data_IF_516647966130
#
_entry.id   IF_516647966130
#
_cell.length_a   1.000
_cell.length_b   1.000
_cell.length_c   1.000
_cell.angle_alpha   90.00
_cell.angle_beta   90.00
_cell.angle_gamma   90.00
#
_symmetry.space_group_name_H-M   'P 1'
#
loop_
_entity.id
_entity.type
_entity.pdbx_description
1 polymer ?
#
# COMPACT_ATOMS: atom_id res chain seq x y z
N UNK A 1 -21.71 21.33 15.53
CA UNK A 1 -22.89 20.17 14.93
C UNK A 1 -22.47 19.13 16.13
N UNK A 2 -23.42 18.51 16.50
CA UNK A 2 -22.94 17.15 17.01
C UNK A 2 -23.74 15.96 16.11
N UNK A 3 -22.51 14.82 15.93
CA UNK A 3 -22.99 13.79 14.79
C UNK A 3 -23.96 13.14 15.74
N UNK A 4 -24.71 12.55 15.07
CA UNK A 4 -26.08 11.69 15.42
C UNK A 4 -25.25 10.18 15.67
N UNK A 5 -26.24 9.39 16.26
CA UNK A 5 -25.72 7.81 15.98
C UNK A 5 -25.72 7.39 14.68
N UNK A 6 -26.47 7.59 13.56
CA UNK A 6 -26.01 7.40 12.49
C UNK A 6 -24.92 7.77 11.49
N UNK A 7 -24.85 8.87 12.13
CA UNK A 7 -23.55 9.38 11.38
C UNK A 7 -22.08 8.36 12.29
N UNK A 8 -22.17 8.00 13.56
CA UNK A 8 -21.06 7.02 14.24
C UNK A 8 -21.45 5.66 13.87
N UNK A 9 -22.33 5.38 13.05
CA UNK A 9 -22.38 3.75 12.87
C UNK A 9 -22.17 3.94 10.94
N UNK A 10 -22.09 5.45 10.15
CA UNK A 10 -21.45 5.42 9.20
C UNK A 10 -20.72 5.43 9.09
N UNK A 11 -19.63 6.32 9.68
CA UNK A 11 -18.20 6.31 10.47
C UNK A 11 -17.51 5.11 10.66
N UNK A 12 -18.21 4.20 11.35
CA UNK A 12 -17.77 3.15 11.91
C UNK A 12 -17.48 1.89 11.08
N UNK A 13 -18.85 1.78 10.01
CA UNK A 13 -18.36 1.32 8.96
C UNK A 13 -17.59 1.56 7.45
N UNK A 14 -17.45 2.75 7.67
CA UNK A 14 -16.30 3.28 6.82
C UNK A 14 -14.85 3.30 7.33
N UNK A 15 -14.58 3.22 8.55
CA UNK A 15 -13.67 2.80 9.37
C UNK A 15 -13.01 1.19 9.18
N UNK A 16 -13.79 0.56 9.01
CA UNK A 16 -13.73 -0.88 8.99
C UNK A 16 -13.55 -0.82 7.45
N UNK A 17 -14.02 -0.54 6.85
CA UNK A 17 -14.33 -0.70 5.21
C UNK A 17 -12.64 -0.45 4.79
N UNK A 18 -12.16 0.57 5.28
CA UNK A 18 -11.17 1.36 4.87
C UNK A 18 -9.63 1.01 5.45
N UNK A 19 -9.85 0.59 6.63
CA UNK A 19 -8.64 -0.05 7.38
C UNK A 19 -8.52 0.87 8.08
N UNK A 20 -9.28 1.82 8.66
CA UNK A 20 -8.88 3.03 9.40
C UNK A 20 -9.41 3.33 10.94
N UNK A 21 -9.85 2.38 11.43
CA UNK A 21 -10.39 2.05 13.19
C UNK A 21 -9.31 2.26 13.53
N UNK A 22 -7.93 2.14 13.60
CA UNK A 22 -7.33 2.92 14.63
C UNK A 22 -6.95 4.88 14.61
N UNK A 23 -6.74 5.04 13.41
CA UNK A 23 -6.68 6.53 13.38
C UNK A 23 -7.99 7.10 13.30
N UNK A 24 -9.00 6.62 13.32
CA UNK A 24 -10.46 7.36 13.03
C UNK A 24 -10.22 7.08 14.94
N UNK A 25 -10.13 6.11 15.70
CA UNK A 25 -10.46 5.85 17.15
C UNK A 25 -9.24 7.14 17.91
N UNK A 26 -8.42 6.95 17.73
CA UNK A 26 -7.14 8.59 18.20
C UNK A 26 -7.71 9.30 17.77
N UNK A 27 -8.20 10.07 16.95
CA UNK A 27 -8.54 11.30 16.23
C UNK A 27 -9.87 11.78 17.49
N UNK A 28 -10.70 10.53 17.90
CA UNK A 28 -12.02 10.85 18.90
C UNK A 28 -11.68 10.84 20.10
N UNK A 29 -10.32 10.41 20.39
CA UNK A 29 -9.66 10.80 21.94
C UNK A 29 -9.29 11.87 22.10
N UNK A 30 -9.60 13.10 21.03
CA UNK A 30 -9.31 14.40 21.33
C UNK A 30 -10.34 15.53 21.08
N UNK A 31 -11.43 14.82 20.88
CA UNK A 31 -12.65 15.56 20.81
C UNK A 31 -13.64 15.58 21.90
N UNK A 32 -14.03 17.08 22.07
CA UNK A 32 -14.58 17.71 23.63
C UNK A 32 -15.84 16.27 23.57
N UNK A 33 -16.50 16.23 25.07
CA UNK A 33 -16.87 14.72 25.65
C UNK A 33 -18.87 15.08 24.48
N UNK A 34 -18.97 16.32 24.35
CA UNK A 34 -20.72 16.17 23.80
C UNK A 34 -20.30 15.90 22.16
N UNK A 35 -18.92 16.09 21.56
CA UNK A 35 -18.83 15.37 20.43
C UNK A 35 -18.13 13.77 20.05
N UNK A 36 -18.38 12.95 21.14
CA UNK A 36 -17.28 11.88 21.19
C UNK A 36 -18.46 10.92 21.06
N UNK A 37 -18.01 9.61 20.28
CA UNK A 37 -19.05 8.43 19.86
C UNK A 37 -19.53 8.03 21.43
N UNK A 38 -20.72 7.23 20.87
CA UNK A 38 -21.68 6.59 21.99
C UNK A 38 -20.37 5.67 23.42
N UNK A 39 -20.69 5.45 24.11
CA UNK A 39 -19.89 4.69 25.38
C UNK A 39 -19.59 3.52 24.27
N UNK A 40 -20.93 2.74 23.74
CA UNK A 40 -20.80 1.30 23.35
C UNK A 40 -19.69 1.52 22.46
N UNK A 41 -19.73 2.30 21.42
CA UNK A 41 -18.64 2.52 20.05
C UNK A 41 -16.87 2.64 20.53
N UNK A 42 -17.43 3.55 21.73
CA UNK A 42 -15.72 4.07 21.78
C UNK A 42 -15.13 2.77 23.00
N UNK A 43 -15.82 1.51 23.72
CA UNK A 43 -15.55 0.80 24.05
C UNK A 43 -15.19 -0.26 22.92
N UNK A 44 -15.93 -0.40 21.75
CA UNK A 44 -15.62 -1.55 21.22
C UNK A 44 -13.96 -0.52 19.93
N UNK A 45 -13.87 0.42 19.70
CA UNK A 45 -12.88 1.15 19.40
C UNK A 45 -11.61 0.88 20.23
N UNK A 46 -11.87 0.78 21.32
CA UNK A 46 -10.21 0.97 22.31
C UNK A 46 -9.96 -0.51 22.10
N UNK A 47 -10.92 -1.84 22.22
CA UNK A 47 -10.14 -3.03 21.87
C UNK A 47 -9.65 -3.22 21.13
N UNK A 48 -10.23 -2.78 19.94
CA UNK A 48 -9.71 -2.63 18.21
C UNK A 48 -8.68 -2.25 18.07
N UNK A 49 -8.22 -1.20 18.99
CA UNK A 49 -7.06 -0.12 18.61
C UNK A 49 -5.72 -0.81 19.56
N UNK A 50 -6.18 -1.42 20.54
CA UNK A 50 -5.12 -2.51 21.09
C UNK A 50 -4.66 -3.59 20.52
N UNK A 51 -5.87 -4.55 19.73
CA UNK A 51 -5.09 -5.36 18.66
C UNK A 51 -4.64 -4.53 17.99
N UNK A 52 -4.85 -3.63 17.28
CA UNK A 52 -3.53 -2.63 15.80
C UNK A 52 -2.74 -2.33 16.30
N UNK A 53 -2.58 -1.71 18.09
CA UNK A 53 -1.21 -1.52 18.89
C UNK A 53 -0.38 -2.98 18.82
N UNK A 54 -0.98 -3.90 19.07
CA UNK A 54 -0.19 -5.43 19.03
C UNK A 54 -0.01 -5.62 18.03
N UNK A 55 -0.49 -6.01 16.96
CA UNK A 55 -0.04 -6.00 15.64
C UNK A 55 0.76 -5.52 15.29
N UNK A 56 0.83 -4.38 15.07
CA UNK A 56 2.19 -2.36 14.68
C UNK A 56 3.28 -3.50 16.06
N UNK A 57 3.60 -3.56 17.00
CA UNK A 57 4.38 -4.05 17.59
C UNK A 57 5.21 -5.29 17.13
N UNK A 58 4.22 -6.23 16.75
CA UNK A 58 5.00 -7.62 16.27
C UNK A 58 5.13 -7.58 14.77
N UNK A 59 4.82 -6.61 13.99
CA UNK A 59 5.01 -6.14 12.75
C UNK A 59 6.84 -5.53 13.05
N UNK A 60 6.53 -4.41 13.89
CA UNK A 60 7.80 -3.39 13.62
C UNK A 60 8.88 -4.40 14.14
N UNK A 61 8.86 -5.59 15.37
CA UNK A 61 9.98 -6.67 15.72
C UNK A 61 10.32 -7.41 14.98
N UNK A 62 9.65 -7.91 13.68
CA UNK A 62 10.00 -8.59 12.96
C UNK A 62 10.41 -7.60 11.61
N UNK A 63 9.84 -6.63 11.41
CA UNK A 63 10.86 -5.61 10.62
C UNK A 63 12.18 -5.59 10.84
N UNK A 64 12.70 -5.19 12.03
CA UNK A 64 14.02 -5.04 12.88
C UNK A 64 14.53 -6.38 12.40
N UNK A 65 14.21 -7.58 12.99
CA UNK A 65 14.79 -8.86 12.59
C UNK A 65 14.92 -9.58 11.67
N UNK A 66 13.97 -8.86 10.46
CA UNK A 66 14.42 -8.79 8.92
C UNK A 66 15.72 -8.28 8.24
N UNK A 67 15.77 -7.09 8.53
CA UNK A 67 16.49 -6.00 8.72
C UNK A 67 17.85 -6.64 8.85
N UNK A 68 18.17 -6.82 10.17
CA UNK A 68 19.38 -7.30 10.68
C UNK A 68 20.03 -8.59 9.92
N UNK A 69 18.83 -9.53 9.71
CA UNK A 69 18.54 -10.58 9.12
C UNK A 69 19.58 -10.76 7.86
N UNK A 70 18.99 -9.92 6.76
CA UNK A 70 19.88 -9.84 5.59
C UNK A 70 21.43 -8.91 5.71
N UNK A 71 21.12 -7.79 6.90
CA UNK A 71 22.25 -6.71 7.33
C UNK A 71 23.66 -8.08 7.07
N UNK A 72 23.28 -9.01 8.04
CA UNK A 72 24.54 -10.12 8.79
C UNK A 72 24.56 -11.28 7.34
N UNK A 73 23.70 -10.94 6.50
CA UNK A 73 24.26 -11.51 5.11
C UNK A 73 24.75 -10.52 4.50
N UNK A 74 25.73 -9.53 4.39
CA UNK A 74 26.08 -8.04 4.05
C UNK A 74 25.15 -7.67 2.64
N UNK A 75 23.70 -7.21 3.17
CA UNK A 75 22.59 -7.18 1.83
C UNK A 75 22.33 -5.65 2.78
N UNK A 76 21.76 -5.09 1.55
CA UNK A 76 21.07 -3.62 2.07
C UNK A 76 19.86 -4.02 1.93
N UNK A 77 18.83 -3.60 2.70
CA UNK A 77 17.21 -3.80 2.79
C UNK A 77 17.07 -2.69 3.44
N UNK A 78 15.31 -2.67 3.10
CA UNK A 78 14.49 -1.35 3.41
C UNK A 78 13.33 -2.02 3.39
N UNK A 79 12.30 -1.41 4.73
CA UNK A 79 10.94 -1.45 4.65
C UNK A 79 10.39 -0.28 3.54
N UNK A 80 9.67 -0.89 2.71
CA UNK A 80 9.03 0.17 1.24
C UNK A 80 8.11 0.79 1.68
N UNK A 81 7.25 -0.28 2.62
CA UNK A 81 5.68 0.98 3.11
C UNK A 81 5.36 0.57 4.11
N UNK A 82 4.30 0.39 4.77
CA UNK A 82 3.42 -0.41 6.06
C UNK A 82 4.27 0.10 7.12
N UNK A 83 5.48 -0.28 7.92
CA UNK A 83 5.81 0.34 9.06
C UNK A 83 6.68 1.52 9.38
N UNK A 84 7.40 1.66 7.77
CA UNK A 84 8.17 2.85 7.12
C UNK A 84 6.91 4.45 7.08
N UNK A 85 6.04 3.69 6.93
CA UNK A 85 4.65 5.47 6.62
C UNK A 85 4.16 5.19 8.07
N UNK A 86 4.11 4.03 9.03
CA UNK A 86 3.66 4.26 10.20
C UNK A 86 4.26 5.55 11.18
N UNK A 87 5.65 5.32 10.96
CA UNK A 87 6.56 6.20 11.61
C UNK A 87 6.66 7.93 11.70
N UNK A 88 5.24 8.06 10.31
CA UNK A 88 4.95 9.46 10.02
C UNK A 88 3.76 10.03 10.28
N UNK A 89 2.60 9.00 11.37
CA UNK A 89 1.59 9.12 11.80
C UNK A 89 1.99 9.69 12.78
N UNK A 90 0.84 10.73 13.91
CA UNK A 90 1.22 11.28 15.01
C UNK A 90 1.09 9.88 16.35
N UNK A 91 0.22 8.92 16.11
CA UNK A 91 0.40 7.55 16.62
C UNK A 91 0.99 6.53 15.78
N UNK A 92 1.95 5.97 15.62
CA UNK A 92 2.76 5.37 14.37
C UNK A 92 2.17 3.64 15.17
N UNK A 93 1.70 3.57 15.95
CA UNK A 93 0.88 2.04 16.65
C UNK A 93 -0.68 2.31 16.08
N UNK A 94 -1.31 3.03 15.62
CA UNK A 94 -2.50 2.95 14.81
C UNK A 94 -2.98 3.23 13.67
N UNK A 95 -1.97 2.94 13.24
CA UNK A 95 -2.07 2.77 11.63
C UNK A 95 -2.29 1.09 11.40
N UNK A 96 -3.25 1.09 10.93
CA UNK A 96 -3.04 -0.56 10.34
C UNK A 96 -2.65 -0.73 9.73
N UNK A 97 -1.74 -2.15 10.04
CA UNK A 97 -0.76 -2.86 9.12
C UNK A 97 -1.63 -3.99 8.22
N UNK A 98 -0.62 -4.08 7.21
CA UNK A 98 -1.14 -5.52 6.30
C UNK A 98 -0.24 -6.56 6.62
N UNK A 99 1.07 -6.53 5.39
CA UNK A 99 2.05 -7.26 5.06
C UNK A 99 3.60 -6.34 5.44
N UNK A 100 4.45 -6.97 5.71
CA UNK A 100 5.71 -6.71 5.46
C UNK A 100 6.20 -6.28 4.17
N UNK A 101 6.69 -5.09 3.73
CA UNK A 101 7.15 -5.02 2.20
C UNK A 101 8.72 -5.07 2.31
N UNK A 102 9.57 -6.07 1.92
CA UNK A 102 11.09 -5.32 2.67
C UNK A 102 11.69 -5.72 1.24
N UNK A 103 12.12 -4.93 0.61
CA UNK A 103 13.24 -4.45 -0.28
C UNK A 103 14.54 -5.13 -0.09
N UNK A 104 15.53 -5.89 -0.87
CA UNK A 104 16.40 -6.74 -0.49
C UNK A 104 17.43 -6.16 -1.88
N UNK A 105 18.47 -6.07 -1.32
CA UNK A 105 19.41 -5.78 -2.63
C UNK A 105 19.96 -6.71 -3.65
N UNK A 106 20.34 -6.72 -4.48
CA UNK A 106 21.44 -7.73 -5.54
C UNK A 106 20.24 -8.62 -6.73
N UNK A 107 18.83 -7.87 -6.82
CA UNK A 107 17.60 -8.70 -8.14
C UNK A 107 17.31 -9.99 -8.00
N UNK A 108 16.43 -10.31 -8.51
CA UNK A 108 15.77 -11.71 -8.59
C UNK A 108 16.20 -12.71 -8.39
N UNK A 109 17.51 -13.27 -9.13
CA UNK A 109 17.81 -14.26 -9.12
C UNK A 109 19.12 -14.38 -7.75
N UNK A 110 20.26 -13.33 -7.23
CA UNK A 110 20.47 -13.21 -6.29
C UNK A 110 19.84 -13.19 -4.46
N UNK A 111 18.57 -12.46 -4.78
CA UNK A 111 17.82 -12.41 -3.57
C UNK A 111 16.71 -14.09 -3.52
N UNK A 112 16.54 -14.54 -4.47
CA UNK A 112 16.15 -16.19 -4.31
C UNK A 112 17.14 -16.74 -4.00
N UNK A 113 18.26 -16.84 -4.31
CA UNK A 113 19.33 -17.51 -3.58
C UNK A 113 19.85 -17.16 -2.26
N UNK A 114 19.65 -16.26 -1.95
CA UNK A 114 19.87 -15.67 -0.24
C UNK A 114 18.77 -16.08 0.18
N UNK A 115 17.32 -16.26 0.14
CA UNK A 115 16.79 -16.43 0.44
C UNK A 115 16.64 -18.13 0.59
N UNK A 116 16.56 -19.11 -0.46
CA UNK A 116 17.12 -20.68 -0.02
C UNK A 116 18.67 -21.01 0.85
N UNK A 117 19.46 -20.12 0.73
CA UNK A 117 20.44 -19.96 1.78
C UNK A 117 20.09 -19.93 3.21
N UNK A 118 18.83 -19.02 3.50
CA UNK A 118 18.52 -18.90 4.76
C UNK A 118 17.00 -20.07 5.33
N UNK A 119 17.01 -20.81 5.04
CA UNK A 119 15.74 -21.82 4.58
C UNK A 119 14.19 -21.01 4.88
N UNK A 120 14.15 -19.97 4.16
CA UNK A 120 13.12 -19.05 4.10
C UNK A 120 11.58 -19.74 2.61
N UNK A 121 12.86 -20.08 1.52
CA UNK A 121 12.29 -20.87 0.26
C UNK A 121 12.68 -22.11 0.46
N UNK A 122 12.02 -23.01 0.06
CA UNK A 122 12.73 -24.66 -0.41
C UNK A 122 13.27 -24.58 -1.56
N UNK A 123 13.98 -25.59 -1.85
CA UNK A 123 14.48 -26.41 -3.17
C UNK A 123 13.62 -26.18 -4.19
N UNK A 124 14.05 -25.59 -5.71
CA UNK A 124 12.97 -26.21 -6.31
C UNK A 124 12.45 -25.16 -6.95
N UNK A 125 11.54 -24.96 -7.96
CA UNK A 125 11.17 -23.78 -8.66
C UNK A 125 9.90 -23.35 -7.85
N UNK A 126 10.07 -21.97 -7.70
CA UNK A 126 9.00 -21.18 -7.30
C UNK A 126 8.09 -20.49 -8.61
N UNK A 127 7.04 -20.44 -8.30
CA UNK A 127 5.43 -20.63 -9.00
C UNK A 127 4.83 -19.38 -8.75
N UNK A 128 4.28 -18.84 -9.42
CA UNK A 128 3.33 -17.10 -9.67
C UNK A 128 2.16 -17.49 -9.09
N UNK A 129 1.89 -18.39 -8.83
CA UNK A 129 0.00 -18.55 -7.88
C UNK A 129 0.36 -19.88 -7.19
N UNK A 130 0.26 -20.07 -5.93
CA UNK A 130 -0.20 -21.18 -5.52
C UNK A 130 -0.50 -21.01 -3.86
N UNK A 131 -0.80 -21.59 -2.92
CA UNK A 131 -0.85 -22.30 -1.44
C UNK A 131 -0.72 -21.14 -0.56
N UNK A 132 -1.41 -20.49 0.55
CA UNK A 132 -1.15 -20.26 1.71
C UNK A 132 0.49 -20.48 2.72
N UNK A 133 0.79 -21.88 2.28
CA UNK A 133 1.82 -22.86 2.88
C UNK A 133 3.38 -22.91 2.15
N UNK A 134 3.62 -22.35 0.93
CA UNK A 134 4.28 -22.23 0.31
C UNK A 134 4.81 -20.68 -0.09
N UNK A 135 6.11 -20.21 -0.27
CA UNK A 135 6.75 -19.30 -1.31
C UNK A 135 6.00 -19.31 -2.34
N UNK A 136 5.98 -17.88 -2.93
CA UNK A 136 5.13 -17.57 -4.17
C UNK A 136 6.45 -16.51 -4.68
N UNK A 137 6.17 -16.59 -6.30
CA UNK A 137 7.58 -15.67 -6.52
C UNK A 137 6.55 -14.90 -7.86
N UNK A 138 6.42 -13.31 -7.75
CA UNK A 138 6.17 -12.39 -8.59
C UNK A 138 6.56 -11.76 -9.41
N UNK A 139 6.41 -10.64 -10.24
CA UNK A 139 7.55 -9.95 -10.93
C UNK A 139 8.52 -8.88 -9.91
N UNK A 140 8.24 -8.88 -9.32
CA UNK A 140 8.84 -7.83 -7.98
C UNK A 140 9.41 -8.27 -6.38
N UNK A 141 8.35 -9.25 -6.73
CA UNK A 141 8.95 -9.65 -4.87
C UNK A 141 8.53 -11.28 -4.38
N UNK A 142 9.24 -12.04 -3.80
CA UNK A 142 8.69 -13.42 -3.09
C UNK A 142 7.88 -13.10 -2.19
N UNK A 143 6.72 -13.93 -1.97
CA UNK A 143 5.72 -14.06 -0.92
C UNK A 143 6.10 -14.62 -0.17
N UNK A 144 6.43 -14.76 0.89
CA UNK A 144 7.15 -16.37 1.95
C UNK A 144 6.03 -16.58 2.91
N UNK A 145 5.48 -17.78 2.88
CA UNK A 145 4.75 -18.36 4.33
C UNK A 145 4.67 -17.25 4.95
N UNK A 146 3.31 -17.39 5.92
CA UNK A 146 3.16 -16.55 7.12
C UNK A 146 4.19 -17.33 8.02
N UNK A 147 4.82 -16.58 8.86
CA UNK A 147 5.54 -17.07 10.24
C UNK A 147 4.44 -17.49 11.53
N UNK A 148 5.64 -18.19 12.41
CA UNK A 148 4.74 -18.80 13.22
C UNK A 148 3.81 -17.41 13.86
N UNK A 149 4.30 -16.49 13.94
CA UNK A 149 3.66 -15.04 14.58
C UNK A 149 2.02 -14.63 13.82
N UNK A 150 1.92 -15.39 12.37
CA UNK A 150 0.73 -15.09 11.66
C UNK A 150 1.46 -13.58 10.68
N UNK A 151 2.29 -13.21 10.66
CA UNK A 151 2.79 -11.98 10.13
C UNK A 151 3.44 -12.71 8.72
N UNK A 152 2.97 -11.91 7.68
CA UNK A 152 2.88 -12.16 6.22
C UNK A 152 4.21 -10.90 5.76
N UNK A 153 5.14 -11.34 4.42
CA UNK A 153 5.83 -10.99 4.17
C UNK A 153 6.42 -11.07 2.80
N UNK A 154 6.78 -9.93 2.31
CA UNK A 154 7.11 -9.77 0.89
C UNK A 154 8.46 -9.25 0.75
N UNK A 155 9.06 -10.74 0.08
CA UNK A 155 10.63 -9.57 0.04
C UNK A 155 10.66 -9.14 -1.62
N UNK A 156 11.08 -8.01 -1.76
CA UNK A 156 11.51 -7.54 -3.23
C UNK A 156 12.63 -7.45 -3.66
N UNK A 157 12.45 -7.47 -4.72
CA UNK A 157 13.88 -7.52 -5.37
C UNK A 157 13.98 -6.27 -6.37
N UNK A 158 12.98 -5.91 -6.63
CA UNK A 158 12.27 -4.67 -7.27
C UNK A 158 11.77 -3.71 -6.24
N UNK A 159 11.99 -2.43 -6.29
CA UNK A 159 11.06 -1.57 -6.12
C UNK A 159 9.88 -1.48 -5.70
N UNK A 160 8.76 -1.74 -6.71
CA UNK A 160 7.71 -1.58 -7.44
C UNK A 160 7.70 -2.56 -8.39
N UNK A 161 6.27 -2.91 -8.51
CA UNK A 161 5.27 -3.49 -9.75
C UNK A 161 5.62 -2.98 -10.76
N UNK A 162 5.91 -1.74 -10.77
CA UNK A 162 6.03 -0.17 -11.61
C UNK A 162 4.50 -0.16 -13.18
N UNK A 163 4.80 0.20 -13.94
CA UNK A 163 3.50 1.09 -14.68
C UNK A 163 3.58 -0.31 -15.73
N UNK A 164 2.70 -0.50 -16.23
CA UNK A 164 2.10 -1.21 -17.68
C UNK A 164 2.94 -0.73 -18.79
N UNK A 165 2.95 0.55 -19.06
CA UNK A 165 4.08 1.34 -20.10
C UNK A 165 5.28 0.72 -19.72
N UNK A 166 6.01 0.35 -21.07
CA UNK A 166 7.20 -0.33 -20.72
C UNK A 166 8.19 0.76 -20.33
N UNK A 167 7.75 2.07 -21.38
CA UNK A 167 8.62 3.52 -21.37
C UNK A 167 8.33 4.23 -20.77
N UNK A 168 7.65 4.28 -19.51
CA UNK A 168 7.53 5.14 -18.65
C UNK A 168 8.10 4.45 -17.36
N UNK A 169 7.73 3.05 -17.51
CA UNK A 169 7.90 2.33 -16.35
C UNK A 169 9.64 2.22 -16.15
N UNK A 170 10.08 1.55 -17.91
CA UNK A 170 11.78 1.78 -17.55
C UNK A 170 13.04 2.71 -16.68
N UNK A 171 12.29 3.80 -17.18
CA UNK A 171 12.54 5.25 -16.64
C UNK A 171 12.54 5.20 -14.86
N UNK A 172 11.53 4.87 -14.67
CA UNK A 172 10.91 5.15 -13.06
C UNK A 172 11.77 4.00 -12.51
N UNK A 173 11.56 2.62 -13.01
CA UNK A 173 12.45 1.81 -12.41
C UNK A 173 13.97 2.51 -11.89
N UNK A 174 14.17 2.58 -13.13
CA UNK A 174 15.76 2.92 -13.08
C UNK A 174 16.07 3.96 -11.55
N UNK A 175 14.94 5.18 -11.98
CA UNK A 175 15.30 6.15 -11.21
C UNK A 175 15.08 5.52 -9.11
N UNK A 176 14.59 4.64 -9.34
CA UNK A 176 14.25 4.15 -8.35
C UNK A 176 14.53 3.36 -7.72
N UNK A 177 16.02 2.63 -8.64
CA UNK A 177 17.03 1.82 -8.06
C UNK A 177 17.90 2.41 -7.78
N UNK A 178 18.26 3.46 -8.16
CA UNK A 178 19.12 4.61 -7.87
C UNK A 178 18.76 5.44 -6.46
N UNK A 179 17.75 5.55 -6.34
CA UNK A 179 17.09 6.84 -5.26
C UNK A 179 16.94 5.42 -3.79
N UNK A 180 16.29 4.48 -3.87
CA UNK A 180 16.48 3.68 -2.84
C UNK A 180 17.88 3.11 -2.26
N UNK A 181 18.98 3.42 -2.60
CA UNK A 181 20.62 3.60 -2.00
C UNK A 181 20.52 4.64 -1.06
N UNK A 182 19.82 5.77 -1.06
CA UNK A 182 19.91 6.64 0.10
C UNK A 182 19.07 6.13 1.37
N UNK A 183 18.87 4.96 1.82
CA UNK A 183 18.54 4.38 3.01
C UNK A 183 18.13 4.96 4.80
N UNK A 184 17.62 5.47 5.41
CA UNK A 184 17.63 5.63 6.57
C UNK A 184 17.46 4.45 7.64
N UNK A 185 18.35 4.64 8.55
CA UNK A 185 18.06 3.55 9.50
C UNK A 185 16.63 4.85 10.54
N UNK A 186 15.87 3.92 11.05
CA UNK A 186 14.52 4.71 11.97
C UNK A 186 14.47 3.37 13.17
N UNK A 187 14.54 3.96 14.42
CA UNK A 187 13.67 3.23 15.73
C UNK A 187 12.16 3.45 15.77
N UNK A 188 11.65 2.39 15.99
CA UNK A 188 10.06 1.97 15.73
C UNK A 188 9.69 3.15 17.61
N UNK A 189 10.56 2.87 18.38
CA UNK A 189 10.67 2.58 19.70
C UNK A 189 10.69 4.34 20.51
N UNK A 190 11.34 5.00 19.21
CA UNK A 190 11.71 6.55 19.60
C UNK A 190 10.25 7.44 19.53
N UNK A 191 9.38 6.65 18.73
CA UNK A 191 8.17 7.43 18.67
C UNK A 191 6.97 7.34 19.47
N UNK A 192 7.25 6.11 20.87
CA UNK A 192 6.14 5.91 21.65
C UNK A 192 6.61 6.63 22.63
N UNK A 193 7.09 8.70 22.53
CA UNK A 193 7.18 9.31 23.68
C UNK A 193 5.35 8.81 24.18
N UNK A 194 4.39 8.37 24.63
CA UNK A 194 3.60 9.21 25.24
C UNK A 194 3.93 8.54 26.59
N UNK A 195 4.12 8.54 27.59
CA UNK A 195 4.48 9.00 29.17
C UNK A 195 3.05 8.31 29.64
N UNK A 196 3.53 7.12 29.82
CA UNK A 196 2.23 6.17 30.68
C UNK A 196 1.61 7.27 31.72
N UNK A 197 0.22 6.91 32.18
CA UNK A 197 -0.20 8.18 33.27
C UNK A 197 0.68 8.06 34.84
N UNK A 198 1.30 6.67 34.74
CA UNK A 198 1.68 6.33 36.11
C UNK A 198 3.28 6.97 35.91
N UNK A 199 3.88 7.37 35.33
CA UNK A 199 5.03 8.55 35.46
C UNK A 199 6.34 7.35 34.87
N UNK A 200 5.76 6.23 34.47
CA UNK A 200 6.94 5.19 34.47
C UNK A 200 7.66 5.09 33.06
N UNK A 201 8.87 5.59 33.15
CA UNK A 201 9.33 5.73 31.85
C UNK A 201 9.49 4.75 31.11
N UNK A 202 9.31 4.52 29.36
CA UNK A 202 8.84 3.82 28.27
C UNK A 202 10.00 2.60 28.57
N UNK A 203 9.78 1.75 29.00
CA UNK A 203 11.21 1.16 28.44
C UNK A 203 11.87 0.70 27.20
N UNK A 204 13.03 1.95 26.77
CA UNK A 204 13.12 2.04 25.68
C UNK A 204 13.93 1.03 25.35
N UNK A 205 13.73 -0.03 25.25
CA UNK A 205 14.55 -1.49 24.68
C UNK A 205 15.42 -0.93 23.92
N UNK A 206 16.85 -0.97 23.80
CA UNK A 206 17.33 -0.13 23.15
C UNK A 206 17.38 -0.95 21.15
N UNK A 207 17.67 -0.77 20.32
CA UNK A 207 18.63 -1.06 19.14
C UNK A 207 17.53 -1.97 18.44
N UNK A 208 16.88 -2.72 19.28
CA UNK A 208 15.80 -4.07 19.26
C UNK A 208 14.44 -3.53 18.27
N UNK A 209 14.31 -2.41 17.66
CA UNK A 209 13.04 -2.15 16.26
C UNK A 209 13.55 -1.22 15.73
N UNK A 210 14.99 -1.30 15.23
CA UNK A 210 15.37 -0.28 14.29
C UNK A 210 15.53 -1.06 12.68
N UNK A 211 14.73 -0.44 11.62
CA UNK A 211 15.08 -0.92 10.47
C UNK A 211 15.22 0.63 9.34
N UNK A 212 15.59 0.09 8.62
CA UNK A 212 15.90 1.03 7.00
C UNK A 212 14.84 1.61 6.63
N UNK A 213 14.43 2.87 6.00
CA UNK A 213 13.48 3.19 5.20
C UNK A 213 14.02 4.03 4.38
N UNK A 214 13.42 3.75 2.99
CA UNK A 214 13.43 4.73 2.31
C UNK A 214 13.60 5.94 2.04
N UNK A 215 13.96 7.03 1.28
CA UNK A 215 13.90 8.40 1.71
C UNK A 215 12.21 8.72 1.06
N UNK A 216 11.78 10.21 2.07
CA UNK A 216 10.57 10.31 1.51
C UNK A 216 10.13 10.68 0.10
N UNK A 217 11.37 11.06 -0.93
CA UNK A 217 10.95 11.65 -2.19
C UNK A 217 11.15 9.91 -3.00
N UNK A 218 11.93 8.75 -2.39
CA UNK A 218 11.53 7.53 -3.14
C UNK A 218 10.18 7.01 -2.94
N UNK A 219 10.12 7.22 -1.35
CA UNK A 219 8.28 6.67 -1.08
C UNK A 219 7.41 7.79 -1.95
N UNK A 220 7.18 8.63 -2.50
CA UNK A 220 6.20 9.45 -2.82
C UNK A 220 6.09 8.98 -4.09
N UNK A 221 7.55 8.47 -5.32
CA UNK A 221 7.04 8.09 -6.19
C UNK A 221 6.73 6.64 -6.51
N UNK A 222 7.49 5.55 -5.98
CA UNK A 222 7.15 4.18 -5.58
C UNK A 222 5.88 4.00 -5.02
N UNK A 223 5.08 4.67 -4.26
CA UNK A 223 4.09 4.42 -3.60
C UNK A 223 2.80 5.34 -4.46
N UNK A 224 3.37 6.52 -5.35
CA UNK A 224 2.38 6.63 -6.15
C UNK A 224 2.31 5.56 -7.69
N UNK A 225 3.21 5.18 -7.90
CA UNK A 225 3.32 4.02 -8.75
C UNK A 225 2.23 2.61 -8.17
N UNK A 226 2.59 2.41 -7.05
CA UNK A 226 1.85 1.48 -6.51
C UNK A 226 -0.02 1.36 -6.61
N UNK A 227 0.30 2.87 -6.00
CA UNK A 227 -1.55 2.81 -6.13
C UNK A 227 -2.24 3.18 -7.47
N UNK A 228 -1.10 3.72 -8.35
CA UNK A 228 -1.87 3.53 -10.13
C UNK A 228 -1.95 1.91 -10.43
N UNK A 229 -0.73 0.76 -10.02
CA UNK A 229 -1.04 -0.26 -10.56
C UNK A 229 -1.97 -0.77 -9.51
N UNK A 230 -2.64 -0.93 -8.20
CA UNK A 230 -3.49 -1.43 -7.85
C UNK A 230 -4.71 -0.68 -8.01
N UNK A 231 -4.81 0.13 -8.18
CA UNK A 231 -6.22 0.48 -9.13
C UNK A 231 -6.87 0.31 -9.92
N UNK A 232 -5.72 0.31 -10.91
CA UNK A 232 -6.31 -1.09 -12.08
C UNK A 232 -6.48 -2.80 -12.01
N UNK A 233 -5.75 -2.84 -10.93
CA UNK A 233 -5.88 -4.48 -11.07
C UNK A 233 -6.70 -4.99 -9.51
N UNK A 234 -7.26 -4.10 -8.56
CA UNK A 234 -7.46 -4.96 -7.46
C UNK A 234 -8.18 -3.39 -6.86
N UNK A 235 -8.35 -2.70 -7.19
CA UNK A 235 -8.47 -1.27 -6.31
C UNK A 235 -7.60 -0.67 -5.19
N UNK A 236 -7.70 0.16 -4.24
CA UNK A 236 -7.15 0.70 -3.24
C UNK A 236 -7.95 1.44 -2.47
N UNK A 237 -7.79 1.65 -1.23
CA UNK A 237 -8.40 2.33 -0.06
C UNK A 237 -8.23 3.73 0.45
N UNK A 238 -8.70 4.41 1.72
CA UNK A 238 -8.33 5.63 2.35
C UNK A 238 -6.87 5.44 2.63
N UNK A 239 -7.02 4.54 3.13
CA UNK A 239 -5.82 3.86 3.96
C UNK A 239 -4.32 4.26 2.90
N UNK A 240 -4.33 4.18 1.66
CA UNK A 240 -3.14 4.43 0.90
C UNK A 240 -2.93 5.65 0.56
N UNK A 241 -4.09 6.36 0.90
CA UNK A 241 -4.20 7.92 1.02
C UNK A 241 -3.75 8.55 1.83
N UNK A 242 -4.05 7.98 3.24
CA UNK A 242 -4.11 8.53 4.50
C UNK A 242 -2.00 8.85 4.53
N UNK A 243 -1.77 7.37 3.91
CA UNK A 243 -0.27 7.04 3.97
C UNK A 243 0.70 8.19 2.64
N UNK A 244 -0.24 8.66 2.09
CA UNK A 244 0.30 9.49 0.59
C UNK A 244 0.43 10.68 1.39
N UNK A 245 -0.58 11.02 1.74
CA UNK A 245 -0.95 12.49 2.71
C UNK A 245 0.05 12.72 4.07
N UNK A 246 0.43 11.83 4.83
CA UNK A 246 1.36 11.87 5.65
C UNK A 246 2.67 12.10 4.41
N UNK A 247 3.41 11.09 3.50
CA UNK A 247 4.18 11.17 2.99
C UNK A 247 4.74 12.99 2.07
N UNK A 248 3.15 13.51 2.19
CA UNK A 248 3.77 15.03 1.26
C UNK A 248 3.82 16.10 2.43
N UNK A 249 3.09 15.65 4.05
CA UNK A 249 3.79 16.84 4.60
C UNK A 249 4.73 16.66 5.63
N UNK A 250 5.55 15.42 5.65
CA UNK A 250 7.16 15.20 6.04
C UNK A 250 8.12 15.21 4.16
N UNK A 251 7.31 15.35 3.41
CA UNK A 251 8.44 15.96 2.63
C UNK A 251 8.99 17.45 2.39
N UNK A 252 10.29 17.56 2.25
CA UNK A 252 10.33 18.87 1.89
C UNK A 252 10.42 19.22 0.27
N UNK A 253 10.16 20.79 0.54
CA UNK A 253 10.14 21.58 -1.02
C UNK A 253 10.70 21.16 -2.36
N UNK A 254 11.89 20.72 -2.23
CA UNK A 254 13.02 20.42 -2.85
C UNK A 254 12.17 18.87 -3.03
N UNK A 255 11.98 17.77 -1.94
CA UNK A 255 11.45 16.84 -2.58
C UNK A 255 10.13 16.66 -3.46
N UNK A 256 9.05 17.50 -3.08
CA UNK A 256 8.16 17.84 -3.80
C UNK A 256 7.89 18.40 -5.23
N UNK A 257 9.34 18.92 -5.73
CA UNK A 257 9.88 19.75 -6.82
C UNK A 257 10.24 19.08 -7.64
N UNK A 258 11.01 17.94 -7.35
CA UNK A 258 12.22 17.10 -8.33
C UNK A 258 10.86 15.83 -8.19
N UNK A 259 10.11 15.59 -7.46
CA UNK A 259 9.03 14.11 -7.70
C UNK A 259 7.74 15.01 -8.53
N UNK A 260 7.12 15.75 -8.82
CA UNK A 260 6.46 16.92 -9.51
C UNK A 260 7.21 16.86 -11.07
N UNK A 261 8.59 17.66 -11.00
CA UNK A 261 9.34 17.47 -12.16
C UNK A 261 9.36 16.01 -13.33
N UNK A 262 9.04 15.26 -12.63
CA UNK A 262 9.19 13.45 -12.98
C UNK A 262 7.69 13.23 -12.98
N UNK A 263 6.59 13.46 -12.63
CA UNK A 263 5.44 12.92 -12.93
C UNK A 263 5.16 12.79 -14.31
N UNK A 264 5.20 13.24 -15.18
CA UNK A 264 5.23 13.21 -16.86
C UNK A 264 5.88 12.11 -17.45
N UNK A 265 7.28 12.16 -16.79
CA UNK A 265 8.18 11.31 -17.96
C UNK A 265 7.75 9.88 -16.78
N UNK A 266 7.33 9.51 -15.62
CA UNK A 266 6.82 8.67 -14.62
C UNK A 266 5.59 7.82 -15.30
N UNK A 267 4.76 8.45 -15.99
CA UNK A 267 3.48 7.81 -16.25
C UNK A 267 2.42 8.21 -15.33
N UNK A 268 2.97 8.89 -14.27
CA UNK A 268 2.10 9.55 -12.93
C UNK A 268 1.44 10.70 -12.95
N UNK A 269 1.17 11.65 -13.67
CA UNK A 269 0.69 12.74 -14.08
C UNK A 269 -0.67 12.68 -13.13
N UNK A 270 -1.10 11.82 -14.69
CA UNK A 270 -3.01 11.57 -14.04
C UNK A 270 -3.40 11.38 -12.62
N UNK A 271 -2.46 9.97 -12.48
CA UNK A 271 -2.96 9.68 -11.21
C UNK A 271 -2.77 10.13 -10.22
N UNK A 272 -1.15 11.35 -9.66
CA UNK A 272 -1.07 12.38 -9.08
C UNK A 272 -2.18 13.45 -9.51
N UNK A 273 -2.88 13.77 -10.32
CA UNK A 273 -3.70 15.24 -10.38
C UNK A 273 -4.96 14.68 -9.27
N UNK A 274 -5.37 13.42 -10.10
CA UNK A 274 -6.16 12.96 -8.71
C UNK A 274 -6.68 12.64 -7.84
N UNK A 275 -5.17 12.13 -7.05
CA UNK A 275 -4.68 11.99 -5.82
C UNK A 275 -4.71 13.52 -4.91
N UNK A 276 -4.18 14.58 -5.53
CA UNK A 276 -4.48 15.79 -5.01
C UNK A 276 -5.66 16.18 -4.78
N UNK A 277 -6.61 16.26 -5.46
CA UNK A 277 -8.07 16.31 -5.64
C UNK A 277 -8.38 15.57 -4.39
N UNK A 278 -8.25 14.37 -4.54
CA UNK A 278 -9.03 13.78 -3.54
C UNK A 278 -8.19 13.87 -1.75
N UNK A 279 -6.89 14.07 -2.29
CA UNK A 279 -6.74 14.21 -0.61
C UNK A 279 -7.38 15.94 -0.10
N UNK A 280 -6.98 17.02 -1.25
CA UNK A 280 -7.52 18.37 -0.45
C UNK A 280 -9.25 18.30 -0.34
N UNK A 281 -9.71 17.48 -1.23
CA UNK A 281 -11.29 17.43 -0.77
C UNK A 281 -11.57 16.28 0.26
N UNK A 282 -11.05 15.40 0.88
CA UNK A 282 -11.29 15.01 1.99
C UNK A 282 -10.46 14.90 3.29
N UNK A 283 -9.25 15.27 2.68
CA UNK A 283 -7.66 15.19 3.89
C UNK A 283 -7.53 17.13 4.40
N UNK A 284 -8.24 17.82 3.28
CA UNK A 284 -7.98 19.48 3.46
C UNK A 284 -6.68 19.36 3.20
N UNK A 285 -6.01 18.72 2.04
CA UNK A 285 -4.48 19.04 1.76
C UNK A 285 -4.17 20.11 1.29
N UNK A 286 -2.96 21.27 2.22
CA UNK A 286 -2.74 22.46 1.85
C UNK A 286 -2.19 22.31 0.24
N UNK A 287 -2.53 23.25 -0.48
CA UNK A 287 -2.14 23.53 -1.79
C UNK A 287 -0.65 23.62 -2.29
N UNK A 288 0.16 24.08 -0.75
CA UNK A 288 1.27 24.19 -0.76
C UNK A 288 2.23 22.79 -0.87
N UNK A 289 1.88 21.90 -0.11
CA UNK A 289 1.92 20.29 -0.17
C UNK A 289 2.09 19.48 -1.13
N UNK A 290 1.18 20.09 -2.51
CA UNK A 290 0.79 19.48 -3.43
C UNK A 290 1.91 19.24 -4.11
N UNK A 291 1.96 18.24 -5.90
CA UNK A 291 2.92 17.66 -6.62
C UNK A 291 2.33 18.57 -7.50
N UNK A 292 1.48 18.59 -8.15
CA UNK A 292 0.68 19.36 -8.99
C UNK A 292 -0.94 19.63 -8.99
N UNK A 293 -1.56 20.02 -9.85
CA UNK A 293 -2.78 20.66 -9.82
C UNK A 293 -3.85 20.00 -9.86
N UNK A 294 -4.57 19.78 -9.35
CA UNK A 294 -5.77 19.04 -9.24
C UNK A 294 -6.43 18.81 -10.06
N UNK A 295 -7.17 17.49 -10.29
CA UNK A 295 -7.78 17.00 -11.43
C UNK A 295 -9.08 16.52 -10.56
N UNK A 296 -10.13 17.42 -10.67
CA UNK A 296 -11.58 17.37 -10.45
C UNK A 296 -12.36 16.60 -11.23
N UNK A 297 -12.56 16.00 -12.13
CA UNK A 297 -12.85 14.62 -12.96
C UNK A 297 -12.70 13.29 -12.94
N UNK A 298 -11.23 13.59 -12.58
CA UNK A 298 -10.83 12.17 -12.36
C UNK A 298 -10.29 11.40 -10.82
N UNK A 299 -10.09 13.06 -10.01
CA UNK A 299 -10.47 12.80 -8.90
C UNK A 299 -11.60 12.32 -8.17
N UNK A 300 -12.75 12.61 -8.67
CA UNK A 300 -14.50 12.34 -8.39
C UNK A 300 -14.47 10.81 -8.55
N UNK A 301 -13.91 10.52 -9.84
CA UNK A 301 -13.74 9.12 -9.93
C UNK A 301 -12.80 7.98 -9.07
N UNK A 302 -12.03 8.25 -8.86
CA UNK A 302 -11.13 8.04 -7.82
C UNK A 302 -11.73 7.49 -6.78
N UNK A 303 -12.18 8.57 -6.36
CA UNK A 303 -13.00 8.41 -4.50
C UNK A 303 -13.95 7.73 -4.78
N UNK A 304 -15.36 7.68 -5.77
CA UNK A 304 -15.83 6.72 -5.84
C UNK A 304 -15.64 5.41 -6.29
N UNK A 305 -14.63 4.59 -6.65
CA UNK A 305 -14.10 3.44 -6.76
C UNK A 305 -13.69 3.19 -5.58
N UNK A 306 -12.79 4.23 -4.62
CA UNK A 306 -12.36 4.58 -3.13
C UNK A 306 -13.19 3.29 -2.72
N UNK A 307 -14.70 4.34 -2.52
CA UNK A 307 -15.40 4.32 -1.71
C UNK A 307 -16.27 3.00 -1.67
N UNK A 308 -16.71 2.79 -3.20
CA UNK A 308 -17.28 1.39 -3.68
C UNK A 308 -16.78 0.15 -3.16
N UNK A 309 -14.99 0.28 -3.62
CA UNK A 309 -14.10 -0.68 -3.16
C UNK A 309 -13.79 -1.50 -1.72
N UNK A 310 -13.98 -0.42 -1.05
CA UNK A 310 -12.92 -0.75 0.47
C UNK A 310 -11.74 -0.91 0.37
N UNK A 311 -10.93 -1.10 1.13
CA UNK A 311 -9.67 -1.29 1.03
C UNK A 311 -9.05 -2.75 0.56
N UNK A 312 -8.37 -2.46 -0.73
CA UNK A 312 -8.43 -3.72 -1.69
C UNK A 312 -9.17 -4.21 -2.60
N UNK A 313 -10.58 -3.22 -2.75
CA UNK A 313 -11.80 -3.80 -3.61
C UNK A 313 -12.38 -5.15 -3.09
N UNK A 314 -12.05 -5.23 -1.42
CA UNK A 314 -12.81 -6.23 -0.85
C UNK A 314 -14.21 -6.34 -0.52
N UNK A 315 -14.54 -5.07 -0.44
CA UNK A 315 -16.15 -4.82 -0.58
C UNK A 315 -17.08 -4.77 -1.58
N UNK A 316 -16.57 -4.99 -2.60
CA UNK A 316 -16.64 -4.67 -4.07
C UNK A 316 -18.01 -6.07 -4.62
N UNK A 317 -19.00 -5.45 -3.67
CA UNK A 317 -20.51 -6.77 -4.22
C UNK A 317 -20.35 -6.61 -5.65
N UNK A 318 -19.84 -5.72 -6.39
CA UNK A 318 -20.12 -5.33 -7.85
C UNK A 318 -19.39 -6.49 -8.85
N UNK A 319 -18.38 -7.42 -7.60
CA UNK A 319 -17.98 -8.53 -8.58
C UNK A 319 -18.69 -9.92 -8.59
N UNK A 320 -19.63 -9.97 -7.89
CA UNK A 320 -20.73 -11.11 -7.71
C UNK A 320 -21.96 -10.59 -8.69
N UNK A 321 -21.70 -11.19 -9.83
CA UNK A 321 -22.72 -11.68 -10.99
C UNK A 321 -23.02 -12.69 -11.81
N UNK A 322 -24.14 -13.72 -11.74
CA UNK A 322 -24.76 -14.60 -12.46
C UNK A 322 -24.63 -14.69 -13.99
N UNK A 323 -24.50 -14.06 -14.36
CA UNK A 323 -24.31 -13.41 -15.79
C UNK A 323 -23.07 -13.49 -16.48
N UNK A 324 -22.82 -14.17 -17.80
CA UNK A 324 -21.26 -14.16 -18.11
C UNK A 324 -21.41 -12.40 -19.14
N UNK A 325 -22.58 -12.78 -20.02
CA UNK A 325 -23.13 -11.16 -20.49
C UNK A 325 -23.07 -9.33 -19.90
N UNK A 326 -23.19 -9.54 -18.49
CA UNK A 326 -23.29 -9.00 -17.88
C UNK A 326 -22.04 -8.61 -17.16
N UNK A 327 -21.39 -9.53 -16.88
CA UNK A 327 -20.16 -9.25 -16.39
C UNK A 327 -18.81 -8.79 -17.48
N UNK A 328 -19.07 -9.13 -19.05
CA UNK A 328 -18.31 -8.60 -19.87
C UNK A 328 -18.88 -6.88 -20.14
N UNK A 329 -20.20 -6.87 -20.08
CA UNK A 329 -20.62 -5.54 -20.12
C UNK A 329 -20.14 -4.45 -18.81
N UNK A 330 -19.80 -4.96 -17.41
CA UNK A 330 -19.64 -4.43 -16.91
C UNK A 330 -18.02 -4.29 -16.51
N UNK A 331 -17.47 -5.30 -16.84
CA UNK A 331 -15.53 -5.39 -17.24
C UNK A 331 -15.29 -4.10 -18.11
N UNK A 332 -15.84 -3.93 -19.57
CA UNK A 332 -15.90 -3.41 -20.52
C UNK A 332 -16.26 -1.79 -19.49
N UNK A 333 -17.19 -1.57 -19.29
CA UNK A 333 -17.80 -0.31 -18.67
C UNK A 333 -16.59 0.06 -17.80
N UNK A 334 -15.41 -0.27 -16.96
CA UNK A 334 -14.94 -0.31 -15.59
C UNK A 334 -13.53 -0.13 -17.08
N UNK A 335 -13.14 -0.87 -17.35
CA UNK A 335 -12.03 -0.55 -18.58
C UNK A 335 -12.31 0.78 -19.11
N UNK A 336 -13.72 1.64 -19.60
CA UNK A 336 -13.85 2.46 -20.00
C UNK A 336 -13.47 3.67 -18.97
N UNK A 337 -14.00 3.54 -17.67
CA UNK A 337 -13.81 4.51 -16.49
C UNK A 337 -12.75 4.62 -16.37
N UNK A 338 -11.50 3.54 -16.02
CA UNK A 338 -10.31 3.85 -16.00
C UNK A 338 -9.44 4.15 -17.13
N UNK A 339 -9.76 4.10 -18.64
CA UNK A 339 -9.47 4.38 -18.90
C UNK A 339 -9.38 6.40 -19.43
N UNK A 340 -10.37 6.67 -18.32
CA UNK A 340 -10.58 8.04 -18.40
C UNK A 340 -9.39 8.60 -17.73
N UNK A 341 -8.93 7.77 -16.31
CA UNK A 341 -7.82 8.13 -15.49
C UNK A 341 -6.52 8.31 -16.13
N UNK A 342 -6.32 7.18 -16.23
CA UNK A 342 -5.12 6.99 -17.19
C UNK A 342 -5.37 6.69 -18.93
N UNK A 343 -5.57 6.93 -19.39
CA UNK A 343 -5.30 6.40 -21.53
C UNK A 343 -4.43 6.01 -21.50
N UNK A 344 -3.23 6.31 -21.67
CA UNK A 344 -1.74 5.39 -21.53
C UNK A 344 -1.14 4.35 -20.76
N UNK A 345 -1.71 4.05 -19.39
CA UNK A 345 -1.48 2.99 -18.95
C UNK A 345 -2.77 1.98 -19.63
N UNK A 346 -4.31 2.58 -19.77
CA UNK A 346 -4.97 1.30 -19.67
C UNK A 346 -4.96 0.95 -21.31
N UNK A 347 -4.52 1.19 -22.31
CA UNK A 347 -3.81 1.13 -23.66
C UNK A 347 -3.08 -0.03 -23.83
N UNK A 348 -1.69 0.10 -23.06
CA UNK A 348 -0.91 -1.15 -22.27
C UNK A 348 -1.65 -2.34 -21.48
N UNK A 349 -2.54 -2.02 -20.74
CA UNK A 349 -3.17 -3.23 -19.85
C UNK A 349 -3.90 -4.08 -20.74
N UNK A 350 -4.56 -3.73 -21.81
CA UNK A 350 -5.53 -4.04 -23.05
C UNK A 350 -4.48 -4.59 -23.93
N UNK A 351 -3.51 -4.29 -24.41
CA UNK A 351 -2.55 -4.51 -25.17
C UNK A 351 -1.78 -6.28 -24.29
N UNK A 352 -1.40 -5.76 -23.30
CA UNK A 352 -1.03 -6.90 -22.63
C UNK A 352 -2.07 -8.06 -22.59
N UNK A 353 -3.58 -7.52 -21.75
CA UNK A 353 -4.46 -8.37 -22.18
C UNK A 353 -4.03 -9.28 -23.05
N UNK A 354 -4.63 -8.48 -24.40
CA UNK A 354 -5.07 -9.52 -26.15
C UNK A 354 -3.51 -10.26 -25.66
N UNK A 355 -2.23 -9.71 -26.03
CA UNK A 355 -1.49 -10.28 -26.04
C UNK A 355 -1.33 -11.88 -25.60
N UNK A 356 -2.31 -11.97 -24.12
CA UNK A 356 -2.39 -13.18 -22.84
C UNK A 356 -2.88 -14.00 -23.43
N UNK A 357 -4.19 -13.17 -23.93
CA UNK A 357 -5.30 -14.29 -24.65
C UNK A 357 -4.96 -15.09 -26.06
N UNK A 358 -4.24 -14.24 -26.75
CA UNK A 358 -3.80 -14.89 -28.10
C UNK A 358 -2.48 -15.76 -28.12
N UNK A 359 -1.78 -15.56 -26.61
CA UNK A 359 -0.69 -16.96 -26.39
C UNK A 359 -1.23 -17.97 -25.81
N UNK A 360 -2.88 -17.90 -25.42
CA UNK A 360 -3.48 -19.36 -24.62
C UNK A 360 -3.82 -19.84 -25.60
N UNK A 361 -4.39 -18.69 -26.81
CA UNK A 361 -5.14 -19.27 -27.66
C UNK A 361 -5.38 -20.40 -28.38
N UNK A 362 -4.08 -21.21 -28.72
CA UNK A 362 -3.84 -22.59 -29.02
C UNK A 362 -4.17 -23.63 -27.71
N UNK A 363 -3.97 -23.24 -26.58
CA UNK A 363 -3.80 -24.08 -25.46
C UNK A 363 -5.39 -24.61 -25.58
N UNK A 364 -6.13 -23.35 -25.30
CA UNK A 364 -8.03 -23.22 -24.63
C UNK A 364 -8.66 -24.30 -26.11
N UNK A 365 -8.27 -23.78 -27.32
CA UNK A 365 -8.51 -24.28 -28.64
C UNK A 365 -8.38 -26.36 -28.32
N UNK A 366 -7.13 -26.72 -28.03
CA UNK A 366 -6.35 -27.69 -27.81
C UNK A 366 -7.53 -28.68 -26.62
N UNK A 367 -7.80 -27.92 -25.86
CA UNK A 367 -8.55 -28.18 -24.09
C UNK A 367 -10.20 -28.31 -25.29
N UNK A 368 -10.70 -27.69 -25.51
CA UNK A 368 -12.17 -27.21 -26.10
C UNK A 368 -12.54 -26.76 -25.00
N UNK A 369 -11.76 -25.67 -24.38
CA UNK A 369 -12.59 -24.61 -23.38
C UNK A 369 -12.63 -23.41 -23.84
N UNK A 370 -13.65 -23.04 -24.58
CA UNK A 370 -13.50 -21.54 -25.37
C UNK A 370 -14.65 -20.79 -23.82
N UNK A 371 -14.26 -20.83 -22.80
CA UNK A 371 -14.44 -19.49 -22.28
C UNK A 371 -13.80 -18.36 -21.57
N UNK A 372 -14.91 -17.45 -22.13
CA UNK A 372 -14.09 -16.03 -21.88
C UNK A 372 -13.97 -15.68 -20.69
N UNK A 373 -14.06 -16.17 -19.62
CA UNK A 373 -13.46 -16.23 -18.58
C UNK A 373 -11.87 -15.83 -18.64
#
# INVERSE_FOLDING_TARGET
MEPTEEDWAALDRLAQEQSLTGVVYSATTTLPAHQRPPMGLAMYWMSEAETIRGQNRLMNAESARLTKLYADEGRRSAILKGQANALLYPDPLMRQSGDIDIWVEGGRESVVALLRKLGLVDEGPLREFDRPDRATISYHHVHLPNNDKGVSVEVHFRTTSGNLNPFTNRRMQRWLEEEIMNLKAVSADTLVQTTPPDGTPPNLGGEENTFNAPSIRFSLVMQLAHIQHHFFEGGIGLRQLCDYYMLLRHATDDDRREVASRLKRFGLRYMAGAMMWVLSETLHLEPRLMLCETDAKRGQQLLDEILAGGNFGKFNDRKKTDSDLVFIIRKERMRLQMASINPSEMFWVELNHWREVFSRLPERIRRRRLSLR
#
